data_IF_254368092180
#
_entry.id   IF_254368092180
#
_cell.length_a   1.000
_cell.length_b   1.000
_cell.length_c   1.000
_cell.angle_alpha   90.00
_cell.angle_beta   90.00
_cell.angle_gamma   90.00
#
_symmetry.space_group_name_H-M   'P 1'
#
loop_
_entity.id
_entity.type
_entity.pdbx_description
1 polymer ?
#
# COMPACT_ATOMS: atom_id res chain seq x y z
N UNK A 1 41.95 15.76 -16.55
CA UNK A 1 40.40 14.40 -15.99
C UNK A 1 39.23 15.35 -15.67
N UNK A 2 38.86 16.31 -16.35
CA UNK A 2 37.10 17.14 -16.09
C UNK A 2 36.18 15.50 -15.11
N UNK A 3 36.35 15.62 -13.73
CA UNK A 3 35.71 15.11 -13.77
C UNK A 3 34.49 16.18 -13.86
N UNK A 4 33.36 15.08 -14.85
CA UNK A 4 31.81 15.54 -15.04
C UNK A 4 31.20 15.52 -13.55
N UNK A 5 31.34 16.12 -12.63
CA UNK A 5 30.47 16.93 -11.61
C UNK A 5 28.83 16.66 -11.50
N UNK A 6 28.10 15.65 -12.19
CA UNK A 6 26.79 16.08 -12.13
C UNK A 6 26.12 15.84 -10.94
N UNK A 7 25.86 16.87 -10.60
CA UNK A 7 25.45 16.94 -9.48
C UNK A 7 24.25 16.59 -9.50
N UNK A 8 24.06 15.16 -8.77
CA UNK A 8 22.87 14.07 -8.63
C UNK A 8 21.33 15.41 -7.77
N UNK A 9 20.91 16.05 -8.62
CA UNK A 9 19.50 16.86 -8.05
C UNK A 9 18.93 15.86 -7.90
N UNK A 10 18.18 15.50 -6.31
CA UNK A 10 17.18 14.82 -5.81
C UNK A 10 16.09 16.01 -5.75
N UNK A 11 14.64 15.56 -6.58
CA UNK A 11 13.70 16.65 -6.25
C UNK A 11 12.99 15.73 -4.98
N UNK A 12 12.94 16.33 -3.81
CA UNK A 12 12.05 15.63 -2.62
C UNK A 12 10.69 16.62 -2.40
N UNK A 13 10.61 17.31 -3.09
CA UNK A 13 8.90 17.41 -2.74
C UNK A 13 8.41 16.45 -3.76
N UNK A 14 8.86 16.17 -5.01
CA UNK A 14 8.37 14.71 -5.87
C UNK A 14 8.15 13.85 -4.96
N UNK A 15 9.04 13.18 -4.68
CA UNK A 15 9.48 11.77 -3.89
C UNK A 15 8.29 12.00 -2.77
N UNK A 16 8.51 13.25 -1.95
CA UNK A 16 7.21 13.06 -0.88
C UNK A 16 6.31 13.47 -1.15
N UNK A 17 5.66 13.89 -2.04
CA UNK A 17 4.39 13.88 -2.93
C UNK A 17 3.91 11.97 -3.10
N UNK A 18 5.02 11.82 -4.20
CA UNK A 18 4.38 10.00 -4.79
C UNK A 18 4.47 9.39 -3.32
N UNK A 19 5.46 9.31 -2.05
CA UNK A 19 4.98 8.96 -1.15
C UNK A 19 3.58 9.06 -0.36
N UNK A 20 3.17 9.98 -0.29
CA UNK A 20 1.65 10.29 0.16
C UNK A 20 0.76 10.03 -0.45
N UNK A 21 0.67 10.18 -1.97
CA UNK A 21 -0.02 9.17 -3.18
C UNK A 21 -0.20 7.79 -3.45
N UNK A 22 1.08 7.86 -2.62
CA UNK A 22 0.93 5.86 -2.05
C UNK A 22 0.07 5.31 -1.20
N UNK A 23 0.58 6.08 -0.50
CA UNK A 23 -0.15 6.10 0.94
C UNK A 23 -1.76 5.80 0.73
N UNK A 24 -1.74 7.01 0.10
CA UNK A 24 -3.35 7.28 -0.41
C UNK A 24 -4.28 6.24 -1.48
N UNK A 25 -3.52 5.97 -2.46
CA UNK A 25 -4.00 4.59 -3.28
C UNK A 25 -4.39 3.72 -2.05
N UNK A 26 -3.36 3.13 -1.86
CA UNK A 26 -3.35 1.34 -0.26
C UNK A 26 -4.68 1.84 0.31
N UNK A 27 -4.71 3.09 0.93
CA UNK A 27 -5.56 3.37 2.09
C UNK A 27 -7.14 3.41 1.10
N UNK A 28 -7.48 3.91 0.02
CA UNK A 28 -8.27 3.75 -0.97
C UNK A 28 -8.49 2.57 -0.98
N UNK A 29 -7.74 2.07 -1.59
CA UNK A 29 -7.90 0.42 -2.08
C UNK A 29 -8.53 -0.60 -1.03
N UNK A 30 -7.61 -0.28 0.37
CA UNK A 30 -8.35 -0.88 1.33
C UNK A 30 -9.74 -0.42 1.47
N UNK A 31 -9.94 0.65 1.49
CA UNK A 31 -11.32 0.98 1.96
C UNK A 31 -12.43 0.47 0.73
N UNK A 32 -11.91 0.10 -0.56
CA UNK A 32 -12.68 -1.04 -1.34
C UNK A 32 -12.65 -2.14 -1.09
N UNK A 33 -11.90 -3.29 -0.44
CA UNK A 33 -11.73 -4.47 0.01
C UNK A 33 -12.55 -4.31 1.37
N UNK A 34 -12.49 -3.44 1.95
CA UNK A 34 -13.53 -3.81 3.22
C UNK A 34 -15.05 -3.37 3.03
N UNK A 35 -15.45 -3.08 1.95
CA UNK A 35 -16.38 -2.57 1.28
C UNK A 35 -17.13 -3.90 0.90
N UNK A 36 -16.24 -4.78 -0.16
CA UNK A 36 -16.01 -6.07 -0.61
C UNK A 36 -16.62 -6.96 0.30
N UNK A 37 -15.62 -6.78 1.56
CA UNK A 37 -15.91 -8.10 2.18
C UNK A 37 -17.25 -8.11 3.56
N UNK A 38 -17.77 -6.76 3.29
CA UNK A 38 -18.82 -6.36 4.21
C UNK A 38 -20.25 -6.82 3.20
N UNK A 39 -19.99 -6.82 1.96
CA UNK A 39 -21.27 -7.33 0.87
C UNK A 39 -20.96 -8.54 1.20
N UNK A 40 -20.29 -9.18 1.08
CA UNK A 40 -20.17 -10.97 0.88
C UNK A 40 -20.57 -11.49 2.70
N UNK A 41 -20.00 -10.73 2.89
CA UNK A 41 -20.93 -11.41 4.85
C UNK A 41 -21.88 -10.92 4.82
N UNK A 42 -22.61 -10.06 4.02
CA UNK A 42 -24.24 -9.82 4.42
C UNK A 42 -24.55 -10.91 3.36
N UNK A 43 -24.21 -11.49 2.02
CA UNK A 43 -24.44 -12.63 1.17
C UNK A 43 -24.68 -13.79 2.21
N UNK A 44 -23.66 -14.27 2.62
CA UNK A 44 -23.60 -15.17 3.57
C UNK A 44 -24.41 -15.35 4.80
N UNK A 45 -25.24 -14.20 5.35
CA UNK A 45 -25.96 -14.24 6.62
C UNK A 45 -27.18 -13.94 6.23
N UNK A 46 -27.59 -13.36 4.39
CA UNK A 46 -29.03 -13.52 4.32
C UNK A 46 -29.33 -15.09 3.25
N UNK A 47 -28.07 -15.81 2.52
CA UNK A 47 -28.81 -17.35 1.93
C UNK A 47 -28.88 -18.06 2.76
N UNK A 48 -29.51 -19.14 1.80
CA UNK A 48 -29.56 -20.56 2.54
C UNK A 48 -28.81 -21.23 2.16
N UNK A 49 -27.82 -21.56 2.94
CA UNK A 49 -26.04 -22.17 3.03
C UNK A 49 -26.30 -23.64 3.00
N UNK A 50 -26.36 -24.39 1.93
CA UNK A 50 -26.04 -25.32 2.00
C UNK A 50 -25.72 -25.92 0.17
N UNK A 51 -25.07 -26.86 0.68
CA UNK A 51 -24.01 -27.55 -0.38
C UNK A 51 -22.94 -26.90 -0.91
N UNK A 52 -22.47 -27.36 -2.14
CA UNK A 52 -20.93 -26.96 -2.50
C UNK A 52 -20.89 -25.74 -2.99
N UNK A 53 -21.92 -24.77 -3.70
CA UNK A 53 -21.65 -23.74 -3.68
C UNK A 53 -21.47 -22.54 -2.68
N UNK A 54 -22.51 -23.20 -1.30
CA UNK A 54 -22.32 -22.36 0.05
C UNK A 54 -20.96 -22.56 0.83
N UNK A 55 -20.41 -23.44 0.40
CA UNK A 55 -19.00 -23.51 1.15
C UNK A 55 -17.80 -23.08 0.17
N UNK A 56 -17.87 -22.84 -1.12
CA UNK A 56 -17.36 -22.56 -2.24
C UNK A 56 -17.21 -20.64 -1.57
N UNK A 57 -18.57 -19.92 -0.95
CA UNK A 57 -18.70 -19.02 -1.36
C UNK A 57 -18.06 -18.74 0.07
N UNK A 58 -18.42 -19.07 1.33
CA UNK A 58 -17.34 -19.22 2.90
C UNK A 58 -16.03 -18.98 2.70
N UNK A 59 -15.52 -20.42 1.89
CA UNK A 59 -14.37 -20.13 1.54
C UNK A 59 -13.42 -18.88 0.64
N UNK A 60 -14.37 -18.71 -0.31
CA UNK A 60 -14.19 -16.96 -0.68
C UNK A 60 -14.34 -15.87 0.01
N UNK A 61 -14.72 -16.04 1.20
CA UNK A 61 -15.07 -14.98 2.05
C UNK A 61 -13.81 -14.99 2.64
N UNK A 62 -12.92 -16.40 3.01
CA UNK A 62 -11.89 -16.36 4.15
C UNK A 62 -10.64 -15.77 3.32
N UNK A 63 -10.51 -16.14 2.24
CA UNK A 63 -9.63 -15.43 0.77
C UNK A 63 -9.51 -13.78 1.52
N UNK A 64 -10.48 -13.19 1.47
CA UNK A 64 -10.77 -11.77 1.16
C UNK A 64 -10.68 -11.11 2.71
N UNK A 65 -10.90 -11.69 4.14
CA UNK A 65 -10.70 -11.40 5.21
C UNK A 65 -9.48 -11.37 5.37
N UNK A 66 -8.38 -12.90 4.86
CA UNK A 66 -7.06 -12.49 4.71
C UNK A 66 -6.65 -11.31 4.01
N UNK A 67 -6.84 -10.15 3.17
CA UNK A 67 -6.56 -9.32 2.46
C UNK A 67 -6.62 -8.03 3.53
N UNK A 68 -7.37 -8.33 4.86
CA UNK A 68 -7.57 -7.30 5.59
C UNK A 68 -6.44 -6.46 5.78
N UNK A 69 -6.25 -5.23 5.79
CA UNK A 69 -5.31 -4.11 6.46
C UNK A 69 -3.82 -4.18 5.56
N UNK A 70 -3.25 -5.51 4.84
CA UNK A 70 -2.55 -5.89 3.85
C UNK A 70 -2.02 -4.94 3.23
N UNK A 71 -3.05 -4.28 2.25
CA UNK A 71 -2.76 -3.39 1.39
C UNK A 71 -2.36 -2.13 1.88
N UNK A 72 -3.06 -1.41 3.04
CA UNK A 72 -2.87 -0.53 3.66
C UNK A 72 -1.31 -0.52 4.26
N UNK A 73 -1.19 -1.55 5.14
CA UNK A 73 0.36 -1.82 5.36
C UNK A 73 1.36 -1.84 4.35
N UNK A 74 1.39 -2.39 3.15
CA UNK A 74 1.93 -2.41 2.00
C UNK A 74 2.33 -0.60 1.71
N UNK A 75 1.23 -0.08 1.69
CA UNK A 75 1.61 1.59 1.58
C UNK A 75 1.92 1.95 2.15
N UNK A 76 1.71 2.30 3.64
CA UNK A 76 2.88 2.76 4.71
C UNK A 76 4.21 2.30 4.56
N UNK A 77 4.84 1.12 4.41
CA UNK A 77 6.07 0.68 3.71
C UNK A 77 6.57 0.94 2.86
N UNK A 78 5.90 1.04 1.63
CA UNK A 78 6.57 1.99 0.71
C UNK A 78 6.33 3.52 0.95
N UNK A 79 5.91 4.19 1.40
CA UNK A 79 5.77 5.79 1.78
C UNK A 79 6.99 5.82 2.93
N UNK A 80 7.21 4.62 3.62
CA UNK A 80 8.47 4.57 4.19
C UNK A 80 9.71 4.68 4.19
N UNK A 81 9.25 3.53 2.94
CA UNK A 81 10.63 3.62 1.97
C UNK A 81 11.50 4.84 1.52
N UNK A 82 10.39 6.17 0.88
CA UNK A 82 10.55 6.63 0.25
C UNK A 82 11.37 7.99 0.92
N UNK A 83 10.57 7.94 2.69
CA UNK A 83 10.99 8.93 3.69
C UNK A 83 12.57 8.46 3.70
N UNK A 84 12.85 7.30 3.91
CA UNK A 84 14.24 6.20 4.44
C UNK A 84 15.33 6.98 3.12
N UNK A 85 15.05 6.54 2.07
CA UNK A 85 15.64 6.98 1.04
C UNK A 85 15.86 9.28 1.11
N UNK A 86 15.09 9.66 1.17
CA UNK A 86 15.01 11.12 0.87
C UNK A 86 15.90 11.17 2.51
N UNK A 87 16.19 10.84 3.56
CA UNK A 87 17.03 11.10 5.06
C UNK A 87 18.75 10.45 4.43
N UNK A 88 18.85 9.08 3.67
CA UNK A 88 19.78 8.86 3.22
C UNK A 88 20.55 9.96 2.32
N UNK A 89 19.88 10.49 2.09
CA UNK A 89 20.17 11.48 0.87
C UNK A 89 20.34 12.71 1.25
N UNK A 90 20.47 13.22 2.43
CA UNK A 90 20.37 13.88 3.35
C UNK A 90 21.26 13.65 4.26
N UNK A 91 21.74 12.85 4.78
CA UNK A 91 22.94 12.45 4.98
C UNK A 91 24.00 12.70 4.59
N UNK A 92 23.99 11.97 3.38
CA UNK A 92 24.98 12.07 2.11
C UNK A 92 25.35 13.23 1.70
N UNK A 93 24.43 14.36 1.73
CA UNK A 93 24.64 16.13 1.40
C UNK A 93 25.96 16.14 2.07
N UNK A 94 25.21 16.16 3.40
CA UNK A 94 25.61 17.03 4.81
C UNK A 94 27.57 16.40 5.31
N UNK A 95 27.86 15.42 3.93
CA UNK A 95 29.24 14.79 3.80
C UNK A 95 29.88 15.72 3.20
N UNK A 96 29.71 16.57 2.26
CA UNK A 96 30.15 17.92 1.18
C UNK A 96 30.26 18.94 1.37
N UNK A 97 30.19 19.54 2.32
CA UNK A 97 29.81 20.67 3.30
C UNK A 97 31.50 20.73 4.64
#
# INVERSE_FOLDING_TARGET
MASNNTELKIDDDYINSQAEQIAKWACDLQGGIDKYTAILNNILAAAIMEGATAEALESFVDYVENLKDIVNDMGEEAKGMCLAFLSEVDEADSYLY
#
